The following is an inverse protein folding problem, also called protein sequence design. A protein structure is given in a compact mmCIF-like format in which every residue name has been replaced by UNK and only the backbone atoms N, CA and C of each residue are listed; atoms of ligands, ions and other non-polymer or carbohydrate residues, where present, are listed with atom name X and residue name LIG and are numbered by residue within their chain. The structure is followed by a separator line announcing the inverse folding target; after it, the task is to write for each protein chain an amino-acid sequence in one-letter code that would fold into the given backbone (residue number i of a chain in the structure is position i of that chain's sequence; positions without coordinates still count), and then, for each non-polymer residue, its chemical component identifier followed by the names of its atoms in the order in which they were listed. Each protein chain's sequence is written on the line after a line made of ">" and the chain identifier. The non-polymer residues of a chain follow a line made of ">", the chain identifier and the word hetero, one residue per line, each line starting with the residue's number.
data_IF_950771983442
#
_entry.id   IF_950771983442
#
_cell.length_a   1.000
_cell.length_b   1.000
_cell.length_c   1.000
_cell.angle_alpha   90.00
_cell.angle_beta   90.00
_cell.angle_gamma   90.00
#
_symmetry.space_group_name_H-M   'P 1'
#
loop_
_entity.id
_entity.type
_entity.pdbx_description
1 polymer ?
#
# COMPACT_ATOMS: atom_id res chain seq x y z
N UNK A 1 -9.75 0.49 8.03
CA UNK A 1 -9.49 -1.07 7.66
C UNK A 1 -7.77 -0.98 6.91
N UNK A 2 -6.61 -1.92 7.42
CA UNK A 2 -5.66 -1.88 6.54
C UNK A 2 -5.55 -2.56 5.19
N UNK A 3 -4.81 -2.08 4.61
CA UNK A 3 -4.62 -1.94 2.94
C UNK A 3 -4.45 -3.34 2.26
N UNK A 4 -3.73 -4.41 3.00
CA UNK A 4 -3.31 -6.02 3.14
C UNK A 4 -4.63 -6.71 3.28
N UNK A 5 -5.81 -6.10 4.14
CA UNK A 5 -7.10 -6.71 4.56
C UNK A 5 -7.49 -6.70 3.36
N UNK A 6 -8.17 -5.42 2.89
CA UNK A 6 -8.75 -5.44 1.47
C UNK A 6 -8.21 -6.33 0.17
N UNK A 7 -6.82 -5.84 0.06
CA UNK A 7 -6.54 -7.27 -0.93
C UNK A 7 -6.75 -8.65 -0.76
N UNK A 8 -5.78 -8.61 1.01
CA UNK A 8 -6.65 -10.27 0.72
C UNK A 8 -8.14 -11.17 0.79
N UNK A 9 -8.92 -9.54 1.39
CA UNK A 9 -10.29 -10.26 1.14
C UNK A 9 -10.80 -10.13 -0.05
N UNK A 10 -10.07 -9.19 -1.35
CA UNK A 10 -10.23 -9.63 -2.95
C UNK A 10 -9.73 -10.62 -3.30
N UNK A 11 -8.98 -11.56 -3.09
CA UNK A 11 -8.15 -12.80 -3.11
C UNK A 11 -7.25 -11.76 -3.91
N UNK A 12 -6.34 -10.56 -3.88
CA UNK A 12 -5.77 -10.52 -4.90
C UNK A 12 -4.31 -10.75 -4.83
N UNK A 13 -3.80 -10.53 -5.82
CA UNK A 13 -1.85 -10.25 -5.17
C UNK A 13 -1.61 -9.31 -5.43
N UNK A 14 -0.19 -8.96 -5.09
CA UNK A 14 0.55 -7.70 -5.52
C UNK A 14 0.91 -7.52 -6.81
N UNK A 15 1.15 -8.26 -7.59
CA UNK A 15 1.23 -8.24 -8.82
C UNK A 15 -0.26 -7.65 -9.72
N UNK A 16 -1.73 -8.43 -9.29
CA UNK A 16 -2.55 -7.89 -9.73
C UNK A 16 -3.23 -6.50 -9.05
N UNK A 17 -2.72 -6.16 -7.76
CA UNK A 17 -3.13 -4.73 -7.46
C UNK A 17 -2.04 -3.89 -8.18
N UNK A 18 -1.08 -4.02 -8.26
CA UNK A 18 -0.08 -2.95 -9.19
C UNK A 18 -0.89 -2.99 -10.35
N UNK A 19 -1.45 -3.84 -11.58
CA UNK A 19 -1.46 -3.80 -12.53
C UNK A 19 -2.68 -2.74 -12.30
N UNK A 20 -3.53 -2.86 -11.63
CA UNK A 20 -5.07 -2.70 -11.36
C UNK A 20 -4.78 -0.63 -11.13
N UNK A 21 -3.55 -0.48 -10.19
CA UNK A 21 -3.69 0.99 -10.05
C UNK A 21 -2.96 1.33 -11.38
N UNK A 22 -2.28 0.61 -12.36
CA UNK A 22 -1.75 1.48 -13.54
C UNK A 22 -2.96 1.59 -14.45
N UNK A 23 -3.90 0.40 -14.33
CA UNK A 23 -5.19 0.16 -15.18
C UNK A 23 -5.90 1.69 -14.27
N UNK A 24 -5.91 2.23 -13.57
CA UNK A 24 -6.61 3.11 -12.60
C UNK A 24 -6.44 4.78 -13.11
N UNK A 25 -5.17 4.79 -13.93
CA UNK A 25 -3.83 5.84 -14.34
C UNK A 25 -3.30 5.77 -13.01
N UNK A 26 -3.12 4.93 -12.17
CA UNK A 26 -2.07 5.75 -10.75
C UNK A 26 -0.75 5.50 -11.20
N UNK A 27 0.44 5.47 -10.09
CA UNK A 27 1.55 5.35 -10.51
C UNK A 27 2.25 4.05 -10.54
N UNK A 28 2.65 3.63 -11.53
CA UNK A 28 3.88 2.37 -11.58
C UNK A 28 4.50 2.10 -10.76
N UNK A 29 4.18 0.69 -9.84
CA UNK A 29 5.24 1.24 -8.45
C UNK A 29 5.67 -0.43 -8.28
N UNK A 30 6.88 -0.51 -7.92
CA UNK A 30 7.47 -2.05 -7.51
C UNK A 30 6.51 -3.28 -6.75
N UNK A 31 6.49 -4.03 -7.00
CA UNK A 31 6.28 -4.99 -5.73
C UNK A 31 6.77 -5.10 -4.40
N UNK A 32 8.21 -5.08 -4.56
CA UNK A 32 8.85 -4.23 -3.20
C UNK A 32 8.25 -3.26 -2.35
N UNK A 33 7.86 -1.74 -3.07
CA UNK A 33 7.63 -0.97 -2.34
C UNK A 33 6.25 -1.22 -1.76
N UNK A 34 5.23 -1.92 -2.83
CA UNK A 34 3.87 -2.25 -2.41
C UNK A 34 4.10 -3.55 -1.03
N UNK A 35 5.16 -4.14 -0.97
CA UNK A 35 5.13 -5.64 0.00
C UNK A 35 5.91 -4.21 1.18
N UNK A 36 6.90 -3.34 1.32
CA UNK A 36 7.41 -2.73 2.19
C UNK A 36 6.10 -1.55 3.37
N UNK A 37 5.61 -1.09 1.99
CA UNK A 37 4.20 -0.67 3.02
C UNK A 37 3.17 -1.15 3.28
N UNK A 38 2.93 -2.19 3.13
CA UNK A 38 2.07 -3.57 3.85
C UNK A 38 2.61 -3.73 4.87
N UNK A 39 4.09 -4.10 5.20
CA UNK A 39 4.78 -4.06 6.57
C UNK A 39 4.99 -3.07 7.60
N UNK A 40 4.68 -1.63 6.65
CA UNK A 40 4.91 -0.46 7.89
C UNK A 40 6.16 -0.33 7.12
N UNK A 41 7.23 -0.69 6.88
CA UNK A 41 9.06 -0.13 6.78
C UNK A 41 8.64 0.84 5.80
N UNK A 42 7.72 1.23 4.78
CA UNK A 42 7.47 2.57 3.98
C UNK A 42 5.83 2.74 4.47
N UNK A 43 6.04 4.75 4.34
CA UNK A 43 4.97 4.76 3.98
C UNK A 43 4.20 5.29 2.78
N UNK A 44 3.30 5.06 2.02
CA UNK A 44 2.88 4.90 1.11
C UNK A 44 2.56 7.01 0.84
N UNK A 45 2.69 7.75 -0.58
CA UNK A 45 2.66 8.89 -1.02
C UNK A 45 0.89 9.01 -1.07
N UNK A 46 0.79 10.23 -0.62
CA UNK A 46 -0.85 10.26 -0.55
C UNK A 46 -1.73 10.17 -2.03
N UNK A 47 -0.72 10.32 -3.67
CA UNK A 47 -1.11 9.87 -4.85
C UNK A 47 -1.11 8.53 -4.75
N UNK A 48 -0.40 7.68 -4.31
CA UNK A 48 -0.17 6.30 -4.14
C UNK A 48 -1.60 5.62 -3.47
N UNK A 49 -1.70 6.32 -2.06
CA UNK A 49 -2.69 5.67 -1.53
C UNK A 49 -3.97 6.02 -2.08
N UNK A 50 -4.31 7.34 -2.59
CA UNK A 50 -5.47 7.89 -3.21
C UNK A 50 -5.70 6.37 -4.77
N UNK A 51 -4.56 5.96 -5.38
CA UNK A 51 -4.97 5.63 -6.48
C UNK A 51 -5.18 4.05 -6.04
N UNK A 52 -4.51 3.36 -4.96
CA UNK A 52 -4.97 2.43 -4.29
C UNK A 52 -6.36 2.42 -3.77
N UNK A 53 -6.62 3.50 -3.12
CA UNK A 53 -8.16 3.06 -2.74
C UNK A 53 -8.80 3.41 -3.53
N UNK A 54 -8.91 3.94 -5.00
CA UNK A 54 -9.72 3.79 -6.07
C UNK A 54 -9.53 2.33 -6.47
N UNK A 55 -8.41 1.84 -6.55
CA UNK A 55 -8.19 0.82 -7.52
C UNK A 55 -9.23 -0.36 -6.85
N UNK A 56 -9.20 -0.37 -5.48
CA UNK A 56 -9.64 -1.51 -4.39
C UNK A 56 -11.45 -0.90 -4.17
N UNK A 57 -11.59 0.42 -4.88
CA UNK A 57 -13.19 0.34 -4.54
C UNK A 57 -13.21 1.35 -2.77
N UNK A 58 -12.44 1.38 -2.52
CA UNK A 58 -12.49 2.15 -0.99
C UNK A 58 -12.25 3.70 -0.63
N UNK A 59 -12.81 4.32 -0.12
CA UNK A 59 -12.68 5.21 0.28
C UNK A 59 -10.93 5.72 0.74
N UNK A 60 -10.17 6.30 0.60
CA UNK A 60 -8.66 6.73 1.22
C UNK A 60 -8.84 7.08 2.50
N UNK A 61 -9.88 7.56 2.80
CA UNK A 61 -9.67 8.18 4.60
C UNK A 61 -10.05 6.98 5.14
N UNK A 62 -10.39 5.90 4.79
CA UNK A 62 -10.99 4.53 5.54
C UNK A 62 -9.79 3.59 5.28
N UNK A 63 -8.43 3.95 4.91
CA UNK A 63 -7.33 3.21 4.80
C UNK A 63 -6.50 3.99 6.03
N UNK A 64 -6.70 2.82 7.00
CA UNK A 64 -5.26 2.85 8.17
C UNK A 64 -3.67 2.65 7.40
N UNK A 65 -2.60 3.15 7.82
CA UNK A 65 -1.76 3.07 7.08
C UNK A 65 -0.51 1.87 8.09
N UNK A 66 -0.02 1.11 8.29
CA UNK A 66 0.71 0.62 9.34
C UNK A 66 1.29 1.78 10.33
N UNK A 67 1.72 1.68 11.01
CA UNK A 67 2.62 2.81 12.26
C UNK A 67 3.88 2.31 11.56
N UNK A 68 4.18 3.52 11.22
CA UNK A 68 6.14 3.25 10.89
C UNK A 68 6.95 2.69 12.05
N UNK A 69 7.64 1.32 11.63
CA UNK A 69 8.06 0.93 12.70
C UNK A 69 9.49 2.09 12.69
N UNK A 70 9.28 2.67 13.70
CA UNK A 70 10.40 3.60 14.63
C UNK A 70 11.71 3.27 15.01
N UNK A 71 11.44 1.97 15.57
CA UNK A 71 12.29 1.34 16.11
C UNK A 71 13.40 0.95 16.15
N UNK A 72 13.26 0.31 14.17
CA UNK A 72 14.10 -0.48 13.68
C UNK A 72 15.09 0.23 13.19
N UNK A 73 14.84 1.79 13.21
CA UNK A 73 16.68 2.48 12.65
C UNK A 73 17.54 3.07 13.43
N UNK A 74 17.71 1.97 14.66
CA UNK A 74 18.19 1.92 15.60
C UNK A 74 19.74 1.31 15.13
N UNK A 75 19.99 1.80 13.91
CA UNK A 75 21.55 0.87 13.26
C UNK A 75 22.65 1.94 14.36
N UNK A 76 22.92 0.91 14.96
CA UNK A 76 23.97 1.32 15.87
C UNK A 76 24.85 2.68 15.86
N UNK A 77 25.09 3.39 16.59
CA UNK A 77 26.28 4.17 16.93
C UNK A 77 28.08 4.09 17.07
#
# INVERSE_FOLDING_TARGET
>A
MRIRNLRQAQGMTVRELIRRIVEHGGPGVHEDTIRNIELGYRGASDELMRAWASALGADPRDIVQQPRCTTCQDKSR
#
